data_IF_656672711247
#
_entry.id   IF_656672711247
#
_cell.length_a   1.000
_cell.length_b   1.000
_cell.length_c   1.000
_cell.angle_alpha   90.00
_cell.angle_beta   90.00
_cell.angle_gamma   90.00
#
_symmetry.space_group_name_H-M   'P 1'
#
loop_
_entity.id
_entity.type
_entity.pdbx_description
1 polymer ?
#
# COMPACT_ATOMS: atom_id res chain seq x y z
N UNK A 1 1.83 -5.75 6.57
CA UNK A 1 2.85 -4.67 5.58
C UNK A 1 3.57 -5.80 4.84
N UNK A 2 3.67 -6.09 3.88
CA UNK A 2 4.54 -7.26 3.20
C UNK A 2 6.02 -6.45 3.13
N UNK A 3 7.57 -7.64 3.27
CA UNK A 3 8.65 -7.34 3.13
C UNK A 3 9.13 -7.03 2.05
N UNK A 4 10.09 -6.30 1.70
CA UNK A 4 10.82 -5.68 0.30
C UNK A 4 10.92 -7.18 -0.48
N UNK A 5 11.60 -8.67 -0.12
CA UNK A 5 11.40 -9.64 -0.83
C UNK A 5 10.01 -9.86 -1.33
N UNK A 6 8.69 -10.09 -0.71
CA UNK A 6 7.80 -10.19 -0.87
C UNK A 6 7.19 -9.70 -1.79
N UNK A 7 7.08 -7.79 -1.87
CA UNK A 7 7.02 -6.93 -2.47
C UNK A 7 7.81 -7.47 -4.27
N UNK A 8 8.61 -7.90 -4.04
CA UNK A 8 9.62 -8.05 -5.29
C UNK A 8 8.85 -9.66 -6.02
N UNK A 9 8.68 -10.46 -5.37
CA UNK A 9 7.72 -12.10 -5.79
C UNK A 9 6.26 -11.43 -6.06
N UNK A 10 5.37 -10.56 -5.99
CA UNK A 10 4.28 -9.95 -5.82
C UNK A 10 4.17 -9.14 -7.52
N UNK A 11 5.16 -8.60 -7.53
CA UNK A 11 5.88 -7.39 -8.69
C UNK A 11 6.19 -8.34 -9.77
N UNK A 12 6.91 -9.32 -9.46
CA UNK A 12 7.65 -10.20 -10.74
C UNK A 12 6.97 -11.29 -11.45
N UNK A 13 5.73 -11.72 -10.42
CA UNK A 13 5.19 -13.08 -10.82
C UNK A 13 3.67 -12.38 -10.68
N UNK A 14 3.41 -10.85 -10.63
CA UNK A 14 1.87 -10.65 -11.06
C UNK A 14 0.41 -11.20 -9.84
N UNK A 15 1.43 -12.16 -9.18
CA UNK A 15 0.51 -12.96 -8.13
C UNK A 15 0.51 -12.37 -6.73
N UNK A 16 -1.23 -12.21 -6.23
CA UNK A 16 -1.18 -12.04 -4.75
C UNK A 16 -0.12 -13.33 -3.60
N UNK A 17 -0.05 -12.29 -2.78
CA UNK A 17 -0.12 -13.74 -0.83
C UNK A 17 -0.60 -14.83 -1.03
N UNK A 18 0.10 -16.14 -0.74
CA UNK A 18 -0.83 -16.95 -0.53
C UNK A 18 -1.91 -17.47 -1.60
N UNK A 19 -1.45 -17.34 -3.13
CA UNK A 19 -1.83 -17.28 -4.27
C UNK A 19 -1.43 -18.93 -3.91
N UNK A 20 -0.67 -19.37 -3.60
CA UNK A 20 0.34 -20.76 -3.91
C UNK A 20 1.23 -20.58 -5.11
N UNK A 21 0.98 -19.42 -6.05
CA UNK A 21 2.52 -19.93 -6.96
C UNK A 21 3.81 -18.76 -6.44
N UNK A 22 3.94 -18.46 -5.19
CA UNK A 22 5.06 -18.11 -4.68
C UNK A 22 4.95 -18.07 -3.01
N UNK A 23 6.37 -17.87 -2.38
CA UNK A 23 6.30 -17.88 -0.83
C UNK A 23 7.49 -17.43 -0.34
N UNK A 24 7.35 -16.59 0.16
CA UNK A 24 8.75 -15.98 0.92
C UNK A 24 8.76 -16.71 2.40
N UNK A 25 10.09 -17.04 2.93
CA UNK A 25 10.62 -17.55 4.28
C UNK A 25 11.70 -16.98 4.94
N UNK A 26 11.25 -16.65 6.03
CA UNK A 26 12.61 -15.83 6.81
C UNK A 26 12.69 -17.13 7.38
N UNK A 27 14.38 -17.14 7.37
CA UNK A 27 15.84 -18.15 8.23
C UNK A 27 16.11 -17.66 9.15
N UNK A 28 16.78 -18.35 9.78
CA UNK A 28 16.89 -17.88 11.48
C UNK A 28 17.95 -17.44 11.47
N UNK A 29 18.59 -16.67 10.89
CA UNK A 29 19.21 -15.52 10.72
C UNK A 29 18.80 -14.41 10.20
N UNK A 30 17.13 -14.28 10.33
CA UNK A 30 16.58 -13.30 9.99
C UNK A 30 16.70 -12.68 8.52
N UNK A 31 17.38 -13.45 7.39
CA UNK A 31 17.37 -13.01 5.94
C UNK A 31 15.84 -13.75 5.30
N UNK A 32 15.61 -13.50 4.66
CA UNK A 32 14.54 -13.70 3.37
C UNK A 32 15.18 -15.03 2.39
N UNK A 33 14.17 -15.28 2.28
CA UNK A 33 14.11 -15.91 0.49
C UNK A 33 12.61 -16.68 -0.26
N UNK A 34 12.84 -16.70 -1.53
CA UNK A 34 11.95 -17.12 -1.96
C UNK A 34 11.76 -18.53 -2.09
N UNK A 35 11.18 -18.99 -1.35
CA UNK A 35 10.53 -20.81 -0.65
C UNK A 35 10.17 -21.58 -1.53
N UNK A 36 9.18 -20.81 -2.27
CA UNK A 36 8.10 -21.53 -3.32
C UNK A 36 8.30 -20.53 -4.63
N UNK A 37 8.60 -21.16 -5.82
CA UNK A 37 8.27 -20.51 -7.00
C UNK A 37 7.60 -21.10 -8.08
N UNK A 38 6.44 -21.18 -8.34
CA UNK A 38 6.10 -21.99 -9.23
C UNK A 38 6.49 -21.93 -10.93
N UNK A 39 6.62 -23.06 -11.47
CA UNK A 39 7.17 -23.42 -12.42
C UNK A 39 6.47 -22.86 -13.85
N UNK A 40 5.35 -22.24 -13.59
CA UNK A 40 4.31 -21.64 -14.57
C UNK A 40 4.85 -20.30 -14.74
N UNK A 41 5.36 -19.73 -13.77
CA UNK A 41 5.87 -18.20 -13.72
C UNK A 41 7.54 -17.86 -14.44
N UNK A 42 8.05 -18.80 -14.76
CA UNK A 42 9.38 -18.80 -15.71
C UNK A 42 10.17 -19.71 -14.27
N UNK A 43 11.57 -19.23 -14.77
CA UNK A 43 12.60 -19.83 -14.23
C UNK A 43 12.72 -18.64 -12.47
N UNK A 44 13.04 -18.97 -11.50
CA UNK A 44 13.18 -18.28 -10.19
C UNK A 44 13.87 -17.06 -10.41
N UNK A 45 14.17 -15.90 -9.73
CA UNK A 45 14.64 -14.52 -10.25
C UNK A 45 15.77 -14.70 -9.95
N UNK A 46 17.13 -14.22 -10.66
CA UNK A 46 18.58 -13.86 -10.00
C UNK A 46 18.02 -13.09 -8.91
N UNK A 47 19.27 -12.92 -7.83
CA UNK A 47 19.82 -11.87 -7.57
C UNK A 47 19.83 -10.37 -7.84
N UNK A 48 20.08 -10.66 -8.76
CA UNK A 48 20.63 -9.54 -9.80
C UNK A 48 18.94 -8.75 -10.21
N UNK A 49 18.03 -9.63 -10.55
CA UNK A 49 16.34 -9.18 -10.99
C UNK A 49 16.10 -8.64 -9.76
N UNK A 50 15.99 -9.35 -8.75
CA UNK A 50 15.61 -8.92 -7.50
C UNK A 50 16.13 -7.28 -6.73
N UNK A 51 17.24 -7.84 -7.07
CA UNK A 51 17.81 -6.14 -6.50
C UNK A 51 17.29 -5.00 -7.41
N UNK A 52 17.27 -5.29 -8.65
CA UNK A 52 16.58 -4.19 -10.06
C UNK A 52 15.26 -4.23 -9.74
N UNK A 53 14.89 -5.49 -9.22
CA UNK A 53 13.03 -4.85 -9.27
C UNK A 53 12.77 -4.50 -7.54
N UNK A 54 13.52 -4.06 -6.31
CA UNK A 54 13.19 -4.02 -5.07
C UNK A 54 12.78 -2.78 -5.11
N UNK A 55 13.40 -1.54 -6.10
CA UNK A 55 12.71 -0.45 -5.86
C UNK A 55 11.09 -0.10 -6.46
N UNK A 56 11.07 -0.27 -7.54
CA UNK A 56 9.87 -0.01 -8.29
C UNK A 56 8.39 -1.21 -7.62
N UNK A 57 9.38 -2.20 -7.13
CA UNK A 57 8.10 -3.33 -6.44
C UNK A 57 7.91 -2.56 -4.69
N UNK A 58 8.34 -2.27 -4.50
CA UNK A 58 8.32 -1.68 -2.77
C UNK A 58 6.90 -0.66 -3.09
N UNK A 59 7.36 0.58 -4.34
CA UNK A 59 6.65 1.37 -4.58
C UNK A 59 5.28 1.16 -4.89
N UNK A 60 5.15 -0.11 -6.11
CA UNK A 60 4.05 -0.39 -6.53
C UNK A 60 3.22 -1.16 -5.57
N UNK A 61 3.28 -1.41 -4.53
CA UNK A 61 2.66 -2.31 -2.85
C UNK A 61 2.42 -0.51 -1.90
N UNK A 62 3.48 -0.08 -1.64
CA UNK A 62 3.27 0.95 -0.82
C UNK A 62 2.18 2.11 -1.14
N UNK A 63 2.26 2.09 -2.54
CA UNK A 63 1.16 3.57 -2.94
C UNK A 63 -0.26 2.77 -2.89
N UNK A 64 -0.64 1.67 -3.53
CA UNK A 64 -1.87 1.06 -3.70
C UNK A 64 -2.34 1.05 -1.96
N UNK A 65 -1.42 0.34 -0.90
CA UNK A 65 -1.88 0.14 -0.09
C UNK A 65 -2.41 1.29 1.21
N UNK A 66 -1.47 2.63 0.77
CA UNK A 66 -1.88 3.73 1.12
C UNK A 66 -3.14 4.08 0.88
N UNK A 67 -3.16 4.54 0.08
CA UNK A 67 -4.90 4.67 -0.48
C UNK A 67 -5.95 3.74 0.03
N UNK A 68 -5.78 1.93 -0.11
CA UNK A 68 -7.17 1.36 0.53
C UNK A 68 -7.15 1.76 2.21
N UNK A 69 -5.74 1.97 2.98
CA UNK A 69 -5.94 2.49 4.22
C UNK A 69 -6.61 3.98 4.12
N UNK A 70 -6.26 5.11 3.16
CA UNK A 70 -7.34 6.45 3.05
C UNK A 70 -8.85 5.86 3.39
N UNK A 71 -9.23 5.09 2.19
CA UNK A 71 -10.29 4.62 2.03
C UNK A 71 -10.98 3.75 3.63
N UNK A 72 -10.13 2.48 4.24
CA UNK A 72 -10.71 2.22 4.95
C UNK A 72 -11.24 3.07 6.26
N UNK A 73 -10.21 4.31 6.75
CA UNK A 73 -10.46 5.46 7.50
C UNK A 73 -12.01 6.27 7.11
N UNK A 74 -11.64 6.31 5.83
CA UNK A 74 -12.83 6.99 5.62
C UNK A 74 -14.23 6.82 5.38
N UNK A 75 -13.98 5.61 5.36
CA UNK A 75 -15.13 4.73 5.53
C UNK A 75 -15.59 4.29 6.42
N UNK A 76 -14.75 4.27 7.69
CA UNK A 76 -14.79 3.83 8.96
C UNK A 76 -15.62 4.85 10.10
N UNK A 77 -15.00 6.06 9.63
CA UNK A 77 -15.30 7.56 10.50
C UNK A 77 -17.03 7.59 9.78
N UNK A 78 -16.89 7.44 8.62
CA UNK A 78 -18.02 8.44 7.91
C UNK A 78 -18.57 7.23 7.05
N UNK A 79 -19.28 6.27 7.09
CA UNK A 79 -19.85 4.86 6.32
C UNK A 79 -20.95 5.87 5.28
N UNK A 80 -20.83 5.58 3.90
CA UNK A 80 -21.16 5.44 2.70
C UNK A 80 -22.73 6.02 2.96
N UNK A 81 -23.03 5.38 3.88
CA UNK A 81 -25.06 6.09 3.94
C UNK A 81 -24.87 6.95 4.80
N UNK A 82 -23.99 7.61 5.64
CA UNK A 82 -23.69 8.89 6.11
C UNK A 82 -23.49 10.17 5.06
N UNK A 83 -22.39 9.76 4.17
CA UNK A 83 -21.95 10.59 3.10
C UNK A 83 -23.02 10.85 2.31
N UNK A 84 -23.99 9.65 2.08
CA UNK A 84 -25.22 10.27 1.13
C UNK A 84 -26.09 10.85 1.73
N UNK A 85 -26.23 10.61 2.77
CA UNK A 85 -27.41 11.53 4.15
C UNK A 85 -26.97 12.82 4.15
N UNK A 86 -25.56 13.15 3.95
CA UNK A 86 -24.62 14.49 3.90
C UNK A 86 -25.36 15.17 2.83
N UNK A 87 -25.09 14.66 1.74
CA UNK A 87 -25.15 14.80 -0.09
C UNK A 87 -27.04 15.14 0.09
N UNK A 88 -27.87 14.39 0.65
CA UNK A 88 -29.35 15.21 0.46
C UNK A 88 -29.48 16.01 0.98
N UNK A 89 -28.94 16.37 2.14
CA UNK A 89 -28.75 17.78 3.14
C UNK A 89 -29.66 17.60 4.06
N UNK A 90 -29.61 16.41 4.89
CA UNK A 90 -30.16 15.89 6.23
C UNK A 90 -29.68 15.39 7.07
N UNK A 91 -28.28 16.65 7.20
CA UNK A 91 -27.32 17.47 8.29
C UNK A 91 -27.11 19.09 8.24
N UNK A 92 -27.11 19.23 9.14
CA UNK A 92 -26.27 20.40 8.99
C UNK A 92 -24.84 21.26 8.21
N UNK A 93 -24.71 22.74 7.90
CA UNK A 93 -23.90 22.73 7.37
C UNK A 93 -22.80 22.36 7.96
N UNK A 94 -22.80 22.69 9.46
CA UNK A 94 -21.51 22.83 9.64
C UNK A 94 -20.98 21.47 10.35
N UNK A 95 -21.75 20.10 10.40
CA UNK A 95 -21.35 18.64 10.59
C UNK A 95 -21.01 17.98 9.29
N UNK A 96 -21.86 18.97 8.07
CA UNK A 96 -20.97 18.90 6.44
C UNK A 96 -19.82 19.26 6.40
N UNK A 97 -19.74 19.94 6.95
CA UNK A 97 -18.06 20.90 6.32
C UNK A 97 -17.26 20.03 7.28
N UNK A 98 -17.17 19.90 8.54
CA UNK A 98 -16.80 18.94 9.37
C UNK A 98 -16.12 17.67 8.98
N UNK A 99 -17.15 17.08 8.22
CA UNK A 99 -16.69 15.53 7.76
C UNK A 99 -16.19 15.65 6.34
N UNK A 100 -16.41 16.82 5.23
CA UNK A 100 -15.56 17.02 4.06
C UNK A 100 -14.55 17.32 4.26
N UNK A 101 -14.27 18.40 5.61
CA UNK A 101 -12.51 18.84 5.68
C UNK A 101 -11.79 17.79 6.40
N UNK A 102 -12.60 16.76 7.27
CA UNK A 102 -11.79 15.63 7.56
C UNK A 102 -11.40 14.66 6.28
N UNK A 103 -12.25 14.54 5.41
CA UNK A 103 -11.90 13.44 4.26
C UNK A 103 -10.90 14.14 3.29
N UNK A 104 -11.24 15.64 3.08
CA UNK A 104 -10.21 16.16 2.18
C UNK A 104 -8.51 15.95 3.19
N UNK A 105 -8.53 16.19 4.28
CA UNK A 105 -7.46 16.14 4.94
C UNK A 105 -6.57 14.64 5.01
N UNK A 106 -7.61 13.11 5.04
CA UNK A 106 -7.02 12.34 4.73
C UNK A 106 -6.62 11.98 3.25
N UNK A 107 -7.34 12.44 2.36
CA UNK A 107 -6.69 12.58 0.87
C UNK A 107 -5.57 13.13 0.27
N UNK A 108 -5.47 14.48 1.29
CA UNK A 108 -4.21 15.10 0.98
C UNK A 108 -3.01 14.51 1.99
N UNK A 109 -3.34 14.02 2.88
CA UNK A 109 -2.13 13.09 3.65
C UNK A 109 -1.62 12.10 2.82
N UNK A 110 -2.63 11.01 1.93
CA UNK A 110 -2.08 10.08 1.35
C UNK A 110 -1.81 10.51 0.13
N UNK A 111 -2.19 11.74 -0.68
CA UNK A 111 -1.06 12.01 -1.59
C UNK A 111 0.35 12.78 -1.38
N UNK A 112 0.30 13.34 -0.61
CA UNK A 112 1.21 13.82 0.02
C UNK A 112 2.44 12.77 0.54
N UNK A 113 2.12 11.35 0.81
CA UNK A 113 2.29 10.22 0.95
C UNK A 113 3.34 9.56 -0.48
N UNK A 114 1.96 9.26 -1.46
CA UNK A 114 2.28 9.46 -2.33
C UNK A 114 3.27 9.86 -3.55
N UNK A 115 3.17 10.74 -3.41
CA UNK A 115 4.18 11.52 -4.07
C UNK A 115 6.25 11.69 -3.85
N UNK A 116 5.92 11.33 -1.95
CA UNK A 116 7.43 11.40 -1.22
C UNK A 116 7.74 9.81 -1.88
N UNK A 117 6.68 8.99 -2.08
CA UNK A 117 7.22 7.20 -2.46
C UNK A 117 7.81 7.76 -4.04
N UNK A 118 6.88 8.50 -4.51
CA UNK A 118 7.19 7.86 -6.12
C UNK A 118 8.62 9.02 -6.46
N UNK A 119 9.00 9.99 -5.53
CA UNK A 119 10.54 10.90 -5.74
C UNK A 119 11.29 9.84 -4.75
N UNK A 120 11.27 8.86 -4.16
CA UNK A 120 12.04 8.77 -3.79
C UNK A 120 13.16 7.71 -4.31
N UNK A 121 14.22 7.65 -3.91
CA UNK A 121 15.50 7.14 -4.90
C UNK A 121 16.14 5.67 -4.25
N UNK A 122 15.55 5.06 -3.25
CA UNK A 122 16.05 3.88 -2.43
C UNK A 122 14.27 3.21 -1.73
N UNK A 123 15.03 2.07 -1.49
CA UNK A 123 13.99 0.96 -0.79
C UNK A 123 13.79 1.87 0.71
N UNK A 124 14.75 2.29 1.16
CA UNK A 124 14.87 2.97 2.78
C UNK A 124 14.06 4.11 2.57
N UNK A 125 14.34 5.09 1.41
CA UNK A 125 13.75 6.04 1.87
C UNK A 125 11.99 5.89 1.20
N UNK A 126 11.40 4.98 0.43
CA UNK A 126 10.65 4.47 0.43
C UNK A 126 9.89 3.96 1.61
N UNK A 127 10.36 2.95 2.47
CA UNK A 127 9.69 2.62 3.73
C UNK A 127 9.94 3.58 4.76
N UNK A 128 10.57 4.64 5.13
CA UNK A 128 10.59 6.01 5.89
C UNK A 128 9.30 6.61 5.28
N UNK A 129 8.62 6.57 4.70
CA UNK A 129 7.43 7.44 4.56
C UNK A 129 6.29 7.05 5.06
N UNK A 130 6.26 7.77 6.00
CA UNK A 130 4.74 7.51 7.09
C UNK A 130 3.64 8.50 6.65
N UNK A 131 2.31 7.77 6.32
CA UNK A 131 1.24 9.04 6.11
C UNK A 131 0.98 9.97 7.52
N UNK A 132 0.76 11.23 7.52
CA UNK A 132 0.48 11.81 8.43
C UNK A 132 -1.40 12.11 8.85
N UNK A 133 -1.76 10.86 8.99
CA UNK A 133 -3.30 11.07 8.85
C UNK A 133 -3.93 11.91 10.06
N UNK A 134 -4.82 12.66 9.38
CA UNK A 134 -5.91 13.51 10.63
C UNK A 134 -6.01 12.73 11.64
N UNK A 135 -6.15 13.70 12.52
CA UNK A 135 -7.05 12.57 14.17
C UNK A 135 -8.37 13.12 14.08
#
# INVERSE_FOLDING_TARGET
>A
MLSTLACVARYLSGKEPGSGFWRVERESNGSEKIAIWDASLGPMPTQVEIDAAALPAVKAYRIPFNRAECSRRIFERYPAGRQLSALAGLYDSANVATMTDWIAACIAAENTAADAIEAATTVQAVEAVTVAWPV
#
